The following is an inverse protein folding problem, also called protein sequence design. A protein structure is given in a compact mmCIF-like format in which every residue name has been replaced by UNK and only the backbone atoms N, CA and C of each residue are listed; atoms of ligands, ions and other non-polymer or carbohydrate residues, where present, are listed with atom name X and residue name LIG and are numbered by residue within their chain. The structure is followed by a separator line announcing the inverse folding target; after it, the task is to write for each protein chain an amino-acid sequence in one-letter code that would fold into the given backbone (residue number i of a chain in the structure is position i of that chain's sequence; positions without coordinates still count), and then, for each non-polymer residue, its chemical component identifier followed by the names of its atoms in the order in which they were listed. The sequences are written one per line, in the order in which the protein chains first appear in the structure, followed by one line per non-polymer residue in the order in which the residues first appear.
data_IF_452511289503
#
_entry.id   IF_452511289503
#
_cell.length_a   1.000
_cell.length_b   1.000
_cell.length_c   1.000
_cell.angle_alpha   90.00
_cell.angle_beta   90.00
_cell.angle_gamma   90.00
#
_symmetry.space_group_name_H-M   'P 1'
#
loop_
_entity.id
_entity.type
_entity.pdbx_description
1 polymer ?
#
# COMPACT_ATOMS: atom_id res chain seq x y z
N UNK A 1 -27.83 3.61 18.87
CA UNK A 1 -27.13 4.69 19.13
C UNK A 1 -26.28 4.89 18.20
N UNK A 2 -26.98 6.04 17.50
CA UNK A 2 -26.85 6.33 16.28
C UNK A 2 -26.46 8.04 16.44
N UNK A 3 -24.92 8.01 16.29
CA UNK A 3 -24.32 9.62 15.48
C UNK A 3 -22.72 9.42 15.71
N UNK A 4 -22.64 7.94 14.38
CA UNK A 4 -20.81 8.34 14.16
C UNK A 4 -20.95 8.69 12.78
N UNK A 5 -20.32 10.22 13.19
CA UNK A 5 -20.14 10.74 12.06
C UNK A 5 -18.61 10.67 11.95
N UNK A 6 -18.47 9.60 10.96
CA UNK A 6 -16.89 9.73 10.01
C UNK A 6 -16.75 10.51 8.80
N UNK A 7 -15.68 11.20 9.32
CA UNK A 7 -14.90 12.11 8.26
C UNK A 7 -13.74 11.27 7.55
N UNK A 8 -14.21 10.52 6.45
CA UNK A 8 -13.63 10.15 5.90
C UNK A 8 -12.93 10.81 4.87
N UNK A 9 -11.67 11.32 4.98
CA UNK A 9 -10.93 12.00 4.14
C UNK A 9 -10.46 10.53 2.77
N UNK A 10 -11.36 11.32 1.82
CA UNK A 10 -11.07 10.27 0.49
C UNK A 10 -9.48 10.48 0.04
N UNK A 11 -8.72 11.21 0.69
CA UNK A 11 -7.55 11.21 0.58
C UNK A 11 -6.98 10.58 1.26
N UNK A 12 -5.87 9.83 1.21
CA UNK A 12 -4.59 9.58 2.25
C UNK A 12 -3.56 9.65 1.87
N UNK A 13 -2.60 10.72 3.30
CA UNK A 13 -1.36 10.76 3.06
C UNK A 13 -0.43 9.43 3.89
N UNK A 14 0.41 9.02 3.58
CA UNK A 14 1.62 8.18 4.19
C UNK A 14 3.15 8.70 3.66
N UNK A 15 3.82 8.65 4.90
CA UNK A 15 4.71 9.45 4.57
C UNK A 15 6.01 8.35 5.60
N UNK A 16 7.19 8.13 5.15
CA UNK A 16 7.84 7.31 5.99
C UNK A 16 9.73 6.95 5.17
N UNK A 17 10.25 6.46 5.73
CA UNK A 17 11.49 5.51 5.32
C UNK A 17 11.32 4.64 5.01
N UNK A 18 11.69 4.19 3.59
CA UNK A 18 12.15 2.44 3.61
C UNK A 18 13.83 2.32 3.34
N UNK A 19 13.71 1.23 3.56
CA UNK A 19 15.03 0.72 3.16
C UNK A 19 15.46 0.79 2.30
N UNK A 20 16.27 1.23 1.50
CA UNK A 20 17.38 1.34 0.51
C UNK A 20 17.24 0.12 -0.40
N UNK A 21 17.70 -1.04 0.22
CA UNK A 21 17.58 -2.62 -0.12
C UNK A 21 16.30 -2.75 -1.03
N UNK A 22 15.32 -2.46 -0.09
CA UNK A 22 13.71 -2.86 -0.68
C UNK A 22 13.12 -1.98 -1.56
N UNK A 23 13.40 -0.59 -2.28
CA UNK A 23 13.32 0.04 -2.82
C UNK A 23 13.81 -0.58 -4.05
N UNK A 24 15.21 -1.01 -4.32
CA UNK A 24 15.49 -1.57 -5.51
C UNK A 24 14.64 -2.27 -6.08
N UNK A 25 13.91 -3.09 -5.39
CA UNK A 25 13.17 -3.77 -6.13
C UNK A 25 11.44 -3.41 -6.37
N UNK A 26 11.15 -2.61 -6.33
CA UNK A 26 9.92 -1.79 -6.41
C UNK A 26 10.28 -0.67 -7.85
N UNK A 27 11.47 -0.07 -7.08
CA UNK A 27 11.94 1.06 -8.43
C UNK A 27 13.50 0.66 -9.12
N UNK A 28 13.61 -0.33 -9.97
CA UNK A 28 15.26 -1.12 -10.28
C UNK A 28 16.05 0.11 -11.36
N UNK A 29 15.09 1.30 -11.49
CA UNK A 29 16.29 2.38 -11.96
C UNK A 29 16.96 3.29 -11.02
N UNK A 30 16.82 2.52 -9.54
CA UNK A 30 18.11 2.93 -8.39
C UNK A 30 19.34 2.10 -8.19
N UNK A 31 19.19 0.96 -9.05
CA UNK A 31 20.25 -0.03 -8.48
C UNK A 31 21.34 0.50 -8.96
N UNK A 32 21.99 1.38 -9.81
CA UNK A 32 23.26 1.92 -9.78
C UNK A 32 23.63 3.26 -8.89
N UNK A 33 22.48 3.78 -7.88
CA UNK A 33 22.73 5.32 -7.17
C UNK A 33 22.79 4.48 -5.96
N UNK A 34 23.55 5.17 -4.79
CA UNK A 34 24.22 4.78 -3.33
C UNK A 34 22.95 5.44 -3.31
N UNK A 35 22.12 4.40 -2.95
CA UNK A 35 20.79 4.25 -1.72
C UNK A 35 21.22 4.53 -0.40
N UNK A 36 21.00 5.45 -0.06
CA UNK A 36 20.91 5.67 1.41
C UNK A 36 20.31 4.49 2.63
N UNK A 37 20.78 3.99 3.70
CA UNK A 37 20.56 3.44 4.28
C UNK A 37 18.87 2.99 4.53
N UNK A 38 18.67 3.90 4.46
CA UNK A 38 16.96 4.43 4.62
C UNK A 38 16.82 5.55 3.55
N UNK A 39 15.63 5.89 2.94
CA UNK A 39 15.31 6.97 1.91
C UNK A 39 13.69 7.19 2.16
N UNK A 40 13.50 8.53 2.20
CA UNK A 40 12.35 9.17 2.36
C UNK A 40 11.84 9.30 1.13
N UNK A 41 10.04 8.37 1.39
CA UNK A 41 8.90 8.20 0.61
C UNK A 41 7.79 9.41 1.40
N UNK A 42 6.96 9.57 -0.09
CA UNK A 42 5.38 9.77 0.33
C UNK A 42 4.70 9.53 -0.51
N UNK A 43 3.86 9.03 -0.04
CA UNK A 43 2.49 7.93 -1.47
C UNK A 43 1.43 8.76 -1.04
N UNK A 44 0.83 9.04 -1.56
CA UNK A 44 -0.22 9.74 -1.73
C UNK A 44 -1.93 9.09 -2.36
N UNK A 45 -2.93 8.79 -1.82
CA UNK A 45 -3.96 8.30 -2.27
C UNK A 45 -4.75 8.87 -2.95
N UNK A 46 -5.47 8.52 -3.74
CA UNK A 46 -7.05 9.50 -4.30
C UNK A 46 -8.34 8.83 -3.81
N UNK A 47 -9.11 9.15 -3.42
CA UNK A 47 -10.85 8.49 -3.65
C UNK A 47 -10.61 7.37 -2.71
N UNK A 48 -9.82 7.23 -1.69
CA UNK A 48 -9.66 5.72 -0.43
C UNK A 48 -10.99 5.55 -0.28
N UNK A 49 -11.38 4.56 -0.41
CA UNK A 49 -12.82 3.68 0.49
C UNK A 49 -12.40 2.79 1.62
N UNK A 50 -11.17 2.21 1.38
CA UNK A 50 -10.50 1.55 2.73
C UNK A 50 -9.24 1.26 2.86
N UNK A 51 -8.46 1.67 4.42
CA UNK A 51 -7.23 0.75 4.61
C UNK A 51 -7.12 0.00 5.77
N UNK A 52 -6.33 -1.04 5.71
CA UNK A 52 -5.83 -1.35 7.11
C UNK A 52 -4.37 -2.11 6.97
N UNK A 53 -3.76 -1.71 8.40
CA UNK A 53 -3.03 -2.33 8.65
C UNK A 53 -2.92 -3.46 9.59
N UNK A 54 -1.69 -3.76 9.44
CA UNK A 54 -0.89 -5.46 10.38
C UNK A 54 0.47 -5.56 10.41
N UNK A 55 0.90 -5.78 11.76
CA UNK A 55 2.27 -5.87 11.52
C UNK A 55 2.68 -6.79 10.68
N UNK A 56 3.98 -6.91 10.33
CA UNK A 56 4.57 -7.28 9.13
C UNK A 56 4.48 -9.05 9.43
N UNK A 57 5.24 -9.59 10.95
CA UNK A 57 4.83 -11.12 11.28
C UNK A 57 3.53 -11.61 11.23
N UNK A 58 2.93 -10.49 11.62
CA UNK A 58 1.10 -10.88 12.00
C UNK A 58 1.10 -11.83 10.40
N UNK A 59 0.92 -10.47 9.18
CA UNK A 59 0.79 -10.91 8.15
C UNK A 59 1.64 -12.11 8.06
N UNK A 60 3.14 -12.46 8.03
CA UNK A 60 3.44 -13.60 7.75
C UNK A 60 3.44 -14.93 8.00
N UNK A 61 2.55 -14.72 9.00
CA UNK A 61 1.74 -15.67 9.44
C UNK A 61 0.43 -16.24 8.62
N UNK A 62 -0.52 -15.26 7.95
CA UNK A 62 -1.41 -15.26 6.74
C UNK A 62 -1.51 -15.81 5.47
N UNK A 63 0.02 -15.36 4.96
CA UNK A 63 0.29 -15.70 3.21
C UNK A 63 1.45 -17.13 3.73
N UNK A 64 0.85 -18.02 2.77
CA UNK A 64 2.09 -18.25 2.33
C UNK A 64 3.60 -18.37 2.35
N UNK A 65 4.30 -19.02 3.16
CA UNK A 65 5.91 -17.96 2.69
C UNK A 65 6.04 -17.93 1.32
N UNK A 66 6.38 -16.83 1.30
CA UNK A 66 6.95 -15.98 -0.37
C UNK A 66 8.09 -16.84 -0.07
N UNK A 67 8.99 -17.37 -1.07
CA UNK A 67 10.17 -18.25 -0.99
C UNK A 67 11.35 -17.86 -1.32
N UNK A 68 11.49 -16.36 -1.72
CA UNK A 68 12.84 -15.73 -2.61
C UNK A 68 13.26 -14.69 -1.70
N UNK A 69 12.45 -14.28 -0.29
CA UNK A 69 12.61 -12.96 0.29
C UNK A 69 13.11 -11.25 -0.58
N UNK A 70 12.26 -11.79 -2.35
CA UNK A 70 12.66 -10.85 -3.13
C UNK A 70 11.17 -9.82 -2.98
N UNK A 71 10.68 -9.12 -1.56
CA UNK A 71 9.28 -8.76 -2.03
C UNK A 71 9.40 -6.90 -1.93
N UNK A 72 8.54 -6.93 -3.22
CA UNK A 72 8.70 -5.14 -3.51
C UNK A 72 8.14 -4.49 -2.14
N UNK A 73 8.83 -3.12 -1.90
CA UNK A 73 8.19 -2.28 -1.03
C UNK A 73 6.82 -2.12 -1.16
N UNK A 74 6.52 -1.81 -2.24
CA UNK A 74 4.73 -1.66 -2.90
C UNK A 74 4.54 -2.40 -4.20
N UNK A 75 3.17 -2.47 -4.09
CA UNK A 75 2.58 -3.35 -5.38
C UNK A 75 1.23 -3.24 -5.35
N UNK A 76 0.83 -2.94 -6.67
CA UNK A 76 -0.56 -3.44 -7.23
C UNK A 76 -1.33 -4.77 -7.30
N UNK A 77 -1.62 -4.75 -6.12
CA UNK A 77 -2.75 -6.70 -6.26
C UNK A 77 -3.72 -6.86 -7.64
N UNK A 78 -3.31 -7.49 -7.98
CA UNK A 78 -4.16 -7.81 -9.42
C UNK A 78 -4.87 -8.89 -8.70
N UNK A 79 -6.15 -8.32 -9.50
CA UNK A 79 -7.62 -9.78 -8.83
C UNK A 79 -7.71 -9.88 -7.68
N UNK A 80 -8.12 -8.72 -6.81
CA UNK A 80 -7.83 -8.11 -5.31
C UNK A 80 -9.18 -9.15 -4.95
N UNK A 81 -9.20 -10.30 -4.44
CA UNK A 81 -10.47 -11.06 -3.84
C UNK A 81 -11.38 -10.40 -2.90
N UNK A 82 -10.45 -8.91 -1.88
CA UNK A 82 -10.75 -8.16 -0.86
C UNK A 82 -11.85 -7.26 -1.76
N UNK A 83 -11.63 -6.14 -2.92
CA UNK A 83 -12.31 -5.98 -3.89
C UNK A 83 -13.39 -6.23 -4.23
N UNK A 84 -13.41 -7.54 -4.72
CA UNK A 84 -14.40 -7.93 -5.31
C UNK A 84 -15.63 -8.78 -4.35
N UNK A 85 -15.36 -8.10 -3.34
CA UNK A 85 -16.31 -8.76 -1.76
C UNK A 85 -16.30 -7.39 -0.87
N UNK A 86 -15.72 -6.18 -1.34
CA UNK A 86 -16.14 -5.09 -1.24
C UNK A 86 -17.94 -4.84 -0.66
N UNK A 87 -18.60 -4.43 0.53
CA UNK A 87 -20.22 -3.82 0.69
C UNK A 87 -20.09 -3.02 -0.25
N UNK A 88 -19.97 -2.84 -1.26
CA UNK A 88 -20.16 -1.11 -1.75
C UNK A 88 -21.84 -1.30 -2.78
N UNK A 89 -22.28 -0.10 -2.45
CA UNK A 89 -23.56 0.85 -3.35
C UNK A 89 -23.55 -0.16 -5.01
N UNK A 90 -25.15 -0.46 -5.20
CA UNK A 90 -25.08 -0.87 -6.45
C UNK A 90 -25.09 0.49 -7.41
N UNK A 91 -25.18 1.38 -7.34
CA UNK A 91 -24.41 2.56 -8.33
C UNK A 91 -22.78 3.13 -8.19
N UNK A 92 -22.22 2.31 -7.14
CA UNK A 92 -20.60 2.52 -7.30
C UNK A 92 -19.57 1.84 -7.80
N UNK A 93 -18.93 2.60 -8.98
CA UNK A 93 -17.97 2.27 -10.08
C UNK A 93 -16.98 1.62 -9.49
N UNK A 94 -16.95 0.56 -9.20
CA UNK A 94 -16.12 -0.17 -8.44
C UNK A 94 -14.53 -0.26 -9.51
N UNK A 95 -14.64 -0.40 -10.35
CA UNK A 95 -13.90 -0.71 -11.72
C UNK A 95 -12.44 0.54 -11.80
N UNK A 96 -12.91 1.49 -10.88
CA UNK A 96 -12.29 2.70 -11.06
C UNK A 96 -11.15 2.19 -9.68
N UNK A 97 -11.23 1.31 -8.63
CA UNK A 97 -10.60 1.10 -7.85
C UNK A 97 -10.00 -0.01 -7.72
N UNK A 98 -8.52 -0.27 -7.20
CA UNK A 98 -7.60 -1.19 -7.39
C UNK A 98 -6.86 -1.59 -5.65
N UNK A 99 -6.19 -2.68 -5.31
CA UNK A 99 -6.30 -2.85 -4.31
C UNK A 99 -4.41 -2.17 -4.27
N UNK A 100 -3.92 -1.74 -3.43
CA UNK A 100 -2.43 -1.20 -3.36
C UNK A 100 -1.63 -1.91 -1.48
N UNK A 101 -0.67 -2.38 -2.12
CA UNK A 101 0.26 -2.98 -0.56
C UNK A 101 1.69 -2.16 -0.80
N UNK A 102 1.57 -1.69 0.93
CA UNK A 102 2.72 -1.28 1.08
C UNK A 102 3.35 -2.10 2.16
N UNK A 103 4.81 -2.45 1.98
CA UNK A 103 5.42 -3.27 3.04
C UNK A 103 6.66 -2.36 3.80
N UNK A 104 6.52 -2.23 4.80
CA UNK A 104 7.58 -1.33 5.85
C UNK A 104 8.11 -2.32 6.60
N UNK A 105 9.18 -1.98 7.05
CA UNK A 105 10.12 -2.75 7.95
C UNK A 105 8.77 -3.80 9.21
N UNK A 106 8.27 -2.79 9.85
CA UNK A 106 6.96 -3.54 10.91
C UNK A 106 5.85 -4.07 9.95
N UNK A 107 5.30 -3.61 9.43
CA UNK A 107 4.11 -3.29 9.14
C UNK A 107 3.44 -3.24 7.84
N UNK A 108 2.65 -4.18 7.57
CA UNK A 108 1.69 -4.45 6.01
C UNK A 108 0.77 -3.50 5.90
N UNK A 109 0.44 -2.43 4.87
CA UNK A 109 -0.66 -1.40 4.68
C UNK A 109 -1.28 -1.66 3.60
N UNK A 110 -2.46 -2.01 3.43
CA UNK A 110 -3.48 -2.80 2.25
C UNK A 110 -4.15 -1.25 1.83
N UNK A 111 -4.66 -0.56 1.43
CA UNK A 111 -4.92 0.50 0.34
C UNK A 111 -6.05 0.50 -0.78
N UNK A 112 -7.14 0.34 -0.56
CA UNK A 112 -8.20 0.58 -1.69
C UNK A 112 -8.41 2.09 -2.36
N UNK A 113 -7.92 2.25 -3.15
CA UNK A 113 -8.28 3.58 -3.80
C UNK A 113 -8.08 4.29 -5.19
N UNK A 114 -8.65 4.85 -5.80
CA UNK A 114 -9.08 4.73 -7.58
C UNK A 114 -7.52 5.30 -7.99
N UNK A 115 -6.46 6.10 -7.50
CA UNK A 115 -4.77 6.45 -8.16
C UNK A 115 -4.12 6.73 -7.16
N UNK A 116 -3.02 6.11 -7.18
CA UNK A 116 -1.86 7.16 -6.08
C UNK A 116 -0.69 7.68 -6.77
N UNK A 117 0.08 8.57 -6.10
CA UNK A 117 1.20 9.08 -6.22
C UNK A 117 1.74 8.77 -5.30
N UNK A 118 3.55 7.90 -6.24
CA UNK A 118 4.57 7.88 -5.03
C UNK A 118 5.37 8.63 -5.79
N UNK A 119 6.42 9.39 -4.36
CA UNK A 119 7.67 10.25 -4.65
C UNK A 119 8.55 9.81 -3.54
N UNK A 120 9.71 9.74 -4.23
CA UNK A 120 10.74 8.90 -3.76
C UNK A 120 11.95 10.17 -3.39
N UNK A 121 12.57 10.64 -2.80
CA UNK A 121 13.58 11.74 -2.25
C UNK A 121 14.87 10.89 -1.93
N UNK A 122 15.73 10.90 -3.52
CA UNK A 122 16.94 10.08 -3.44
C UNK A 122 18.37 11.19 -3.00
#
# INVERSE_FOLDING_TARGET
MDNAQFESSSRLHITGELNGALIRHSHPETQDRETQDFVPFYLIFERVIASSTCELDTYENLVPHHTDGTRPSFVEIQNSPWLERLPVRQDFDHRIYRHFRLYTYDTVLDVFAASYTWQIDF
#
